data_IF_443072326299
#
_entry.id   IF_443072326299
#
_cell.length_a   1.000
_cell.length_b   1.000
_cell.length_c   1.000
_cell.angle_alpha   90.00
_cell.angle_beta   90.00
_cell.angle_gamma   90.00
#
_symmetry.space_group_name_H-M   'P 1'
#
loop_
_entity.id
_entity.type
_entity.pdbx_description
1 polymer ?
#
# COMPACT_ATOMS: atom_id res chain seq x y z
N UNK A 1 -61.64 56.82 -31.14
CA UNK A 1 -61.41 56.77 -32.95
C UNK A 1 -60.89 55.45 -33.27
N UNK A 2 -61.39 54.22 -33.21
CA UNK A 2 -62.27 53.94 -34.37
C UNK A 2 -61.03 53.78 -35.38
N UNK A 3 -60.59 52.41 -35.72
CA UNK A 3 -60.12 51.53 -37.15
C UNK A 3 -59.60 52.70 -38.59
N UNK A 4 -58.76 52.01 -38.94
CA UNK A 4 -58.52 51.50 -40.01
C UNK A 4 -57.19 50.59 -40.66
N UNK A 5 -57.43 49.40 -40.51
CA UNK A 5 -56.65 48.24 -41.41
C UNK A 5 -57.16 48.33 -42.62
N UNK A 6 -56.11 48.97 -44.09
CA UNK A 6 -56.50 48.25 -45.31
C UNK A 6 -55.95 46.75 -45.69
N UNK A 7 -56.79 45.82 -46.06
CA UNK A 7 -56.18 44.90 -46.58
C UNK A 7 -55.79 45.04 -47.94
N UNK A 8 -54.70 44.41 -48.03
CA UNK A 8 -54.34 43.76 -49.69
C UNK A 8 -53.26 43.15 -49.73
N UNK A 9 -52.65 42.31 -49.48
CA UNK A 9 -51.36 41.38 -50.19
C UNK A 9 -52.09 40.50 -50.70
N UNK A 10 -51.57 39.74 -51.95
CA UNK A 10 -52.18 38.71 -53.00
C UNK A 10 -51.25 37.73 -52.59
N UNK A 11 -51.88 36.79 -52.98
CA UNK A 11 -51.71 34.92 -52.49
C UNK A 11 -50.13 34.88 -53.30
N UNK A 12 -48.81 34.99 -52.76
CA UNK A 12 -47.99 34.77 -53.02
C UNK A 12 -47.82 32.80 -52.60
N UNK A 13 -47.83 31.92 -53.20
CA UNK A 13 -48.00 30.64 -53.46
C UNK A 13 -46.43 30.62 -52.92
N UNK A 14 -45.73 30.11 -52.15
CA UNK A 14 -44.56 29.80 -51.24
C UNK A 14 -44.90 27.90 -52.74
N UNK A 15 -44.17 28.13 -53.23
CA UNK A 15 -43.82 26.56 -53.85
C UNK A 15 -44.01 25.55 -52.95
N UNK A 16 -45.08 24.44 -53.09
CA UNK A 16 -45.20 23.27 -52.56
C UNK A 16 -44.01 22.90 -52.34
N UNK A 17 -43.76 22.59 -51.05
CA UNK A 17 -42.88 21.62 -50.83
C UNK A 17 -43.28 20.16 -50.51
N UNK A 18 -44.06 19.76 -51.76
CA UNK A 18 -44.70 18.51 -52.40
C UNK A 18 -43.45 17.05 -52.48
N UNK A 19 -42.92 16.94 -51.50
CA UNK A 19 -42.62 15.49 -51.62
C UNK A 19 -42.26 15.02 -49.99
N UNK A 20 -42.27 14.33 -49.44
CA UNK A 20 -41.94 13.56 -48.97
C UNK A 20 -40.41 13.16 -48.87
N UNK A 21 -39.50 13.38 -48.49
CA UNK A 21 -38.33 13.09 -48.71
C UNK A 21 -37.97 11.64 -48.85
N UNK A 22 -37.63 11.04 -49.86
CA UNK A 22 -37.63 9.48 -49.79
C UNK A 22 -37.06 8.91 -48.38
N UNK A 23 -37.85 7.87 -48.05
CA UNK A 23 -37.05 7.25 -46.56
C UNK A 23 -35.98 6.60 -46.58
N UNK A 24 -35.14 6.56 -47.55
CA UNK A 24 -33.86 6.35 -47.55
C UNK A 24 -33.15 7.77 -47.51
N UNK A 25 -33.19 8.77 -48.38
CA UNK A 25 -32.73 10.28 -48.40
C UNK A 25 -33.01 10.71 -46.29
N UNK A 26 -33.97 10.58 -46.29
CA UNK A 26 -34.12 10.88 -44.46
C UNK A 26 -33.40 9.81 -43.78
N UNK A 27 -32.83 8.68 -43.99
CA UNK A 27 -32.08 7.76 -43.21
C UNK A 27 -30.75 8.55 -43.59
N UNK A 28 -30.07 8.66 -44.88
CA UNK A 28 -28.39 9.29 -45.34
C UNK A 28 -28.62 10.79 -44.25
N UNK A 29 -29.26 11.54 -44.20
CA UNK A 29 -29.64 12.56 -43.63
C UNK A 29 -28.97 12.98 -42.09
N UNK A 30 -30.18 11.94 -41.63
CA UNK A 30 -29.57 11.13 -40.20
C UNK A 30 -28.17 10.32 -39.52
N UNK A 31 -27.73 9.78 -40.68
CA UNK A 31 -26.57 9.47 -40.72
C UNK A 31 -25.39 10.61 -40.68
N UNK A 32 -25.88 11.34 -41.74
CA UNK A 32 -24.74 12.41 -42.02
C UNK A 32 -24.49 13.48 -40.69
N UNK A 33 -26.10 13.82 -40.38
CA UNK A 33 -26.21 14.75 -38.94
C UNK A 33 -25.43 13.80 -37.54
N UNK A 34 -25.21 12.31 -37.17
CA UNK A 34 -24.67 11.84 -36.44
C UNK A 34 -23.39 11.30 -36.45
N UNK A 35 -23.06 11.62 -37.92
CA UNK A 35 -21.57 11.42 -37.97
C UNK A 35 -20.83 12.73 -37.71
N UNK A 36 -21.76 13.88 -38.52
CA UNK A 36 -21.18 15.46 -37.82
C UNK A 36 -21.13 15.49 -36.38
N UNK A 37 -22.10 15.29 -35.37
CA UNK A 37 -22.24 15.34 -34.31
C UNK A 37 -21.24 14.23 -33.58
N UNK A 38 -20.88 13.21 -34.04
CA UNK A 38 -19.58 12.54 -33.73
C UNK A 38 -18.50 13.04 -34.24
N UNK A 39 -18.05 13.50 -35.01
CA UNK A 39 -16.88 13.95 -35.42
C UNK A 39 -16.35 15.71 -34.87
N UNK A 40 -17.61 16.25 -33.92
CA UNK A 40 -17.59 17.17 -33.41
C UNK A 40 -17.40 17.13 -32.07
N UNK A 41 -17.65 16.17 -31.56
CA UNK A 41 -17.44 15.33 -30.33
C UNK A 41 -15.82 14.65 -29.97
N UNK A 42 -15.55 14.32 -31.16
CA UNK A 42 -13.73 14.25 -31.21
C UNK A 42 -13.36 14.99 -31.52
N UNK A 43 -13.15 15.73 -32.27
CA UNK A 43 -13.01 17.41 -32.40
C UNK A 43 -12.85 18.28 -31.42
N UNK A 44 -13.64 18.49 -30.48
CA UNK A 44 -13.50 18.85 -29.20
C UNK A 44 -12.57 17.98 -27.95
N UNK A 45 -12.76 16.61 -28.29
CA UNK A 45 -12.35 15.99 -27.60
C UNK A 45 -10.56 15.73 -27.90
N UNK A 46 -10.04 16.23 -29.05
CA UNK A 46 -8.49 16.35 -29.78
C UNK A 46 -8.50 17.89 -29.33
N UNK A 47 -9.12 18.93 -29.22
CA UNK A 47 -9.00 20.53 -28.81
C UNK A 47 -8.74 20.82 -27.62
N UNK A 48 -9.42 19.68 -26.93
CA UNK A 48 -8.81 19.52 -24.97
C UNK A 48 -7.61 19.32 -24.77
N UNK A 49 -7.42 17.88 -25.83
CA UNK A 49 -6.49 16.97 -25.39
C UNK A 49 -4.79 18.40 -25.29
N UNK A 50 -5.14 18.59 -27.32
CA UNK A 50 -4.26 20.11 -27.63
C UNK A 50 -4.20 20.94 -26.24
N UNK A 51 -4.96 21.63 -25.75
CA UNK A 51 -4.89 22.45 -24.61
C UNK A 51 -3.91 22.01 -23.52
N UNK A 52 -4.66 20.90 -22.54
CA UNK A 52 -3.94 20.16 -21.99
C UNK A 52 -2.65 19.91 -22.12
N UNK A 53 -1.94 19.32 -23.24
CA UNK A 53 -0.42 19.14 -23.78
C UNK A 53 0.26 20.51 -23.85
N UNK A 54 -0.61 21.45 -24.45
CA UNK A 54 -0.06 23.12 -24.73
C UNK A 54 0.05 23.34 -23.13
N UNK A 55 -0.44 23.09 -22.01
CA UNK A 55 -0.15 23.40 -20.72
C UNK A 55 0.92 22.74 -20.10
N UNK A 56 0.68 21.27 -20.28
CA UNK A 56 1.82 20.44 -20.04
C UNK A 56 3.45 21.46 -20.81
N UNK A 57 3.26 21.27 -21.86
CA UNK A 57 4.36 21.84 -22.65
C UNK A 57 4.99 22.93 -22.01
N UNK A 58 4.31 23.81 -21.87
CA UNK A 58 4.71 25.15 -21.18
C UNK A 58 4.83 25.29 -19.47
N UNK A 59 4.10 24.12 -18.63
CA UNK A 59 4.98 24.11 -17.58
C UNK A 59 6.23 23.42 -17.45
N UNK A 60 6.44 22.78 -18.74
CA UNK A 60 8.27 22.11 -18.47
C UNK A 60 8.91 23.25 -19.19
N UNK A 61 8.88 24.06 -20.22
CA UNK A 61 9.53 25.39 -20.32
C UNK A 61 9.57 25.92 -19.14
N UNK A 62 8.74 26.05 -18.68
CA UNK A 62 9.07 27.18 -17.53
C UNK A 62 9.72 26.70 -16.34
N UNK A 63 9.66 25.06 -15.89
CA UNK A 63 10.73 24.28 -15.41
C UNK A 63 12.19 24.74 -15.69
N UNK A 64 12.23 24.01 -16.76
CA UNK A 64 13.89 24.10 -18.19
C UNK A 64 14.22 25.07 -17.84
N UNK A 65 13.58 26.53 -17.99
CA UNK A 65 13.87 27.74 -17.47
C UNK A 65 14.98 28.18 -16.52
N UNK A 66 13.76 27.77 -15.45
CA UNK A 66 13.97 27.86 -14.25
C UNK A 66 15.70 27.08 -13.57
N UNK A 67 15.55 25.82 -14.53
CA UNK A 67 16.63 25.23 -13.67
C UNK A 67 17.90 25.71 -14.58
N UNK A 68 17.90 26.20 -16.04
CA UNK A 68 18.65 27.00 -16.89
C UNK A 68 19.39 27.90 -16.06
N UNK A 69 18.45 28.60 -15.05
CA UNK A 69 18.41 30.31 -14.19
C UNK A 69 19.65 29.92 -13.57
N UNK A 70 19.11 28.72 -12.75
CA UNK A 70 20.18 28.23 -11.58
C UNK A 70 21.60 27.35 -11.62
N UNK A 71 21.63 26.74 -13.29
CA UNK A 71 22.88 26.51 -13.16
C UNK A 71 23.71 27.60 -14.06
N UNK A 72 22.90 28.89 -14.80
CA UNK A 72 24.69 30.17 -14.76
C UNK A 72 24.27 30.76 -13.41
N UNK A 73 23.53 31.02 -12.64
CA UNK A 73 24.12 30.95 -11.21
C UNK A 73 24.46 30.28 -10.70
N UNK A 74 25.00 29.16 -10.74
CA UNK A 74 26.31 28.30 -10.38
C UNK A 74 27.31 28.71 -10.78
N UNK A 75 27.06 28.59 -12.21
CA UNK A 75 29.04 28.87 -12.96
C UNK A 75 29.02 30.13 -12.81
N UNK A 76 28.37 30.78 -12.50
CA UNK A 76 28.67 31.94 -11.93
C UNK A 76 29.28 32.29 -10.78
N UNK A 77 28.72 31.67 -9.92
CA UNK A 77 29.53 31.01 -8.57
C UNK A 77 30.80 30.25 -8.48
N UNK A 78 30.96 29.42 -8.94
CA UNK A 78 32.01 28.49 -9.17
C UNK A 78 33.06 29.30 -10.24
N UNK A 79 32.89 29.65 -11.08
CA UNK A 79 34.01 30.63 -11.88
C UNK A 79 34.60 31.59 -10.77
N UNK A 80 34.01 32.09 -9.66
CA UNK A 80 34.28 32.65 -9.18
C UNK A 80 35.48 32.63 -7.92
N UNK A 81 37.00 32.60 -8.10
CA UNK A 81 38.12 32.10 -7.60
C UNK A 81 37.71 32.22 -6.06
N UNK A 82 37.33 33.32 -5.43
CA UNK A 82 37.05 33.77 -3.85
C UNK A 82 35.88 33.07 -3.25
N UNK A 83 34.89 32.26 -4.15
CA UNK A 83 33.78 31.72 -3.77
C UNK A 83 33.65 30.19 -3.92
N UNK A 84 34.35 29.85 -5.16
CA UNK A 84 33.99 28.75 -5.67
C UNK A 84 34.35 27.28 -4.41
N UNK A 85 35.12 27.50 -3.87
CA UNK A 85 35.77 26.69 -2.98
C UNK A 85 35.07 26.08 -1.58
N UNK A 86 34.23 28.17 -1.61
CA UNK A 86 32.81 27.80 -0.27
C UNK A 86 31.77 26.93 -0.97
N UNK A 87 31.21 27.16 -2.04
CA UNK A 87 30.19 26.51 -3.05
C UNK A 87 30.66 24.88 -2.92
N UNK A 88 32.03 24.41 -3.40
CA UNK A 88 31.94 22.98 -3.58
C UNK A 88 32.11 22.73 -1.70
N UNK A 89 32.51 22.74 -0.89
CA UNK A 89 32.78 22.26 0.43
C UNK A 89 30.90 22.49 0.92
N UNK A 90 30.04 23.76 0.41
CA UNK A 90 28.51 23.28 1.04
C UNK A 90 27.75 22.31 -0.19
N UNK A 91 27.95 22.23 -1.13
CA UNK A 91 27.66 21.27 -1.99
C UNK A 91 28.13 19.69 -1.83
N UNK A 92 29.23 19.60 -1.08
CA UNK A 92 30.24 18.17 -0.23
C UNK A 92 29.06 17.95 0.83
N UNK A 93 28.83 18.97 2.00
CA UNK A 93 28.38 18.96 3.24
C UNK A 93 26.74 18.52 2.63
N UNK A 94 26.07 19.01 1.79
CA UNK A 94 24.56 18.52 1.28
C UNK A 94 24.79 17.34 0.45
N UNK A 95 25.70 16.82 0.02
CA UNK A 95 25.75 15.48 -0.79
C UNK A 95 25.90 14.61 0.33
N UNK A 96 26.65 14.73 1.48
CA UNK A 96 26.84 14.23 2.99
C UNK A 96 25.23 13.95 3.42
N UNK A 97 24.73 14.68 3.72
CA UNK A 97 22.95 14.79 4.36
C UNK A 97 22.31 14.08 3.51
N UNK A 98 22.37 14.12 2.03
CA UNK A 98 22.00 12.93 1.36
C UNK A 98 21.95 12.05 1.43
N UNK A 99 22.93 11.40 1.40
CA UNK A 99 24.09 10.23 1.37
C UNK A 99 23.57 9.44 3.29
N UNK A 100 23.65 10.09 4.21
CA UNK A 100 23.22 9.91 4.80
C UNK A 100 21.57 9.27 4.94
N UNK A 101 21.00 10.38 4.72
CA UNK A 101 19.60 9.91 4.58
C UNK A 101 18.86 9.06 3.70
N UNK A 102 19.78 8.72 2.20
CA UNK A 102 19.59 7.66 1.64
C UNK A 102 19.52 6.25 2.08
N UNK A 103 20.59 6.24 2.71
CA UNK A 103 21.02 4.93 3.37
C UNK A 103 20.24 4.61 4.63
N UNK A 104 19.21 5.68 5.60
CA UNK A 104 17.94 5.50 6.27
C UNK A 104 16.62 5.21 5.49
N UNK A 105 16.97 5.86 4.55
CA UNK A 105 15.54 5.04 3.39
C UNK A 105 15.76 4.30 2.86
N UNK A 106 17.05 3.32 2.82
CA UNK A 106 17.04 2.26 1.84
C UNK A 106 17.21 1.25 3.22
N UNK A 107 17.40 1.47 4.41
CA UNK A 107 17.24 0.72 5.55
C UNK A 107 15.83 0.61 6.18
N UNK A 108 15.25 1.75 6.00
CA UNK A 108 14.10 1.52 6.42
C UNK A 108 13.23 0.54 5.35
N UNK A 109 12.92 0.96 4.04
CA UNK A 109 12.86 -0.12 3.04
C UNK A 109 12.94 -1.41 3.40
N UNK A 110 14.45 -1.91 3.59
CA UNK A 110 15.03 -2.98 3.93
C UNK A 110 14.09 -4.07 5.22
N UNK A 111 14.22 -3.18 6.29
CA UNK A 111 13.26 -3.66 7.55
C UNK A 111 12.04 -3.75 7.44
N UNK A 112 11.12 -2.95 6.67
CA UNK A 112 9.96 -2.86 6.57
C UNK A 112 9.54 -4.17 5.42
N UNK A 113 10.40 -4.51 4.57
CA UNK A 113 10.08 -5.63 3.80
C UNK A 113 10.37 -6.71 4.67
N UNK A 114 11.54 -7.03 5.53
CA UNK A 114 11.76 -8.26 6.37
C UNK A 114 10.81 -8.02 7.48
N UNK A 115 10.22 -7.15 8.25
CA UNK A 115 9.10 -7.20 9.00
C UNK A 115 8.12 -7.80 8.11
N UNK A 116 8.00 -7.55 7.44
CA UNK A 116 5.80 -7.62 6.72
C UNK A 116 6.16 -9.04 6.14
N UNK A 117 7.35 -9.66 5.60
CA UNK A 117 7.55 -11.27 5.63
C UNK A 117 7.81 -12.21 6.25
N UNK A 118 7.95 -11.59 7.96
CA UNK A 118 8.18 -12.32 9.02
C UNK A 118 6.41 -12.25 9.56
N UNK A 119 6.10 -10.96 9.40
CA UNK A 119 4.36 -11.35 10.06
C UNK A 119 3.18 -11.92 9.09
N UNK A 120 3.70 -11.68 7.91
CA UNK A 120 3.20 -12.89 7.09
C UNK A 120 3.54 -14.02 7.22
N UNK A 121 4.42 -14.60 7.27
CA UNK A 121 4.73 -16.28 7.03
C UNK A 121 4.08 -16.51 9.05
N UNK A 122 3.94 -15.87 9.97
CA UNK A 122 3.33 -15.79 11.33
C UNK A 122 2.33 -15.97 11.07
N UNK A 123 1.14 -14.94 10.22
CA UNK A 123 0.22 -15.32 9.76
C UNK A 123 -0.69 -16.44 9.38
N UNK A 124 0.19 -17.03 8.35
CA UNK A 124 -0.08 -18.06 7.51
C UNK A 124 -0.03 -19.54 8.31
N UNK A 125 1.09 -19.19 9.21
CA UNK A 125 1.14 -20.51 10.37
C UNK A 125 0.40 -20.41 11.29
N UNK A 126 -0.16 -19.61 11.94
CA UNK A 126 -1.20 -19.14 12.62
C UNK A 126 -2.74 -19.76 11.85
N UNK A 127 -2.93 -19.17 11.04
CA UNK A 127 -3.99 -19.79 9.65
C UNK A 127 -4.02 -21.36 9.58
N UNK A 128 -2.94 -21.76 9.01
CA UNK A 128 -2.98 -23.20 8.92
C UNK A 128 -3.32 -23.93 10.06
N UNK A 129 -2.36 -23.77 11.23
CA UNK A 129 -2.54 -24.22 12.89
C UNK A 129 -4.20 -24.56 12.69
N UNK A 130 -4.80 -23.07 12.86
CA UNK A 130 -6.18 -23.18 13.51
C UNK A 130 -7.34 -23.70 12.15
N UNK A 131 -6.92 -23.78 10.94
CA UNK A 131 -7.38 -24.75 10.28
C UNK A 131 -7.44 -26.06 9.90
N UNK A 132 -6.01 -26.83 10.26
CA UNK A 132 -5.84 -27.87 10.42
C UNK A 132 -6.40 -28.08 11.58
N UNK A 133 -6.65 -27.85 13.07
CA UNK A 133 -6.93 -28.21 13.75
C UNK A 133 -8.80 -28.24 13.68
N UNK A 134 -9.79 -27.50 13.25
CA UNK A 134 -10.88 -27.59 12.81
C UNK A 134 -10.70 -28.80 12.01
N UNK A 135 -10.22 -28.76 10.66
CA UNK A 135 -10.48 -30.15 9.86
C UNK A 135 -10.34 -31.40 10.56
N UNK A 136 -9.42 -31.07 11.50
CA UNK A 136 -9.54 -32.39 12.23
C UNK A 136 -10.93 -33.18 13.11
N UNK A 137 -11.09 -31.84 13.90
CA UNK A 137 -11.99 -32.14 14.51
C UNK A 137 -13.95 -32.33 13.73
N UNK A 138 -13.55 -31.86 12.17
CA UNK A 138 -14.70 -32.07 11.20
C UNK A 138 -14.58 -33.40 10.92
N UNK A 139 -12.79 -34.13 10.73
CA UNK A 139 -12.71 -34.60 10.16
C UNK A 139 -13.56 -36.18 11.49
N UNK A 140 -13.63 -35.70 12.72
CA UNK A 140 -13.82 -36.67 14.12
C UNK A 140 -15.99 -36.60 13.75
N UNK A 141 -16.22 -35.71 13.75
CA UNK A 141 -17.72 -35.59 13.39
C UNK A 141 -18.40 -36.38 12.34
N UNK A 142 -17.57 -36.22 11.12
CA UNK A 142 -17.75 -36.55 9.61
C UNK A 142 -17.49 -38.23 10.08
N UNK A 143 -16.66 -38.94 10.49
CA UNK A 143 -16.42 -40.44 10.68
C UNK A 143 -17.32 -40.81 11.97
N UNK A 144 -18.28 -40.08 12.89
CA UNK A 144 -19.39 -40.61 13.89
C UNK A 144 -20.39 -40.24 12.91
N UNK A 145 -20.64 -39.15 12.30
CA UNK A 145 -21.92 -39.55 11.08
C UNK A 145 -22.49 -39.89 10.18
N UNK A 146 -20.63 -41.29 9.06
CA UNK A 146 -20.85 -42.01 8.79
C UNK A 146 -21.25 -43.39 9.62
N UNK A 147 -20.60 -43.80 10.25
CA UNK A 147 -20.83 -44.76 11.61
C UNK A 147 -22.47 -44.87 11.83
N UNK A 148 -22.93 -43.23 11.99
CA UNK A 148 -24.70 -43.71 12.46
C UNK A 148 -24.91 -43.69 11.23
N UNK A 149 -24.80 -43.37 10.00
CA UNK A 149 -25.32 -43.29 8.35
C UNK A 149 -25.71 -45.17 8.21
N UNK A 150 -24.34 -45.61 8.76
CA UNK A 150 -24.52 -46.91 7.91
C UNK A 150 -24.74 -47.87 9.20
N UNK A 151 -25.00 -47.63 10.33
CA UNK A 151 -25.65 -48.58 11.55
C UNK A 151 -26.97 -48.36 11.13
N UNK A 152 -27.83 -47.25 10.55
CA UNK A 152 -29.35 -47.06 10.44
C UNK A 152 -29.65 -47.65 9.53
N UNK A 153 -28.89 -47.62 8.17
CA UNK A 153 -28.92 -48.34 6.87
C UNK A 153 -28.76 -49.87 7.37
N UNK A 154 -27.85 -50.38 7.69
CA UNK A 154 -28.12 -51.90 8.37
C UNK A 154 -29.36 -52.37 9.17
N UNK A 155 -29.35 -51.50 9.71
CA UNK A 155 -30.84 -51.61 10.73
C UNK A 155 -32.25 -52.00 9.48
N UNK A 156 -32.50 -50.91 8.51
CA UNK A 156 -32.98 -50.85 7.66
C UNK A 156 -33.00 -52.13 6.81
N UNK A 157 -32.21 -52.42 6.60
CA UNK A 157 -31.88 -53.61 5.73
C UNK A 157 -32.54 -55.10 6.29
N UNK A 158 -31.52 -55.39 7.38
CA UNK A 158 -32.22 -56.35 8.09
C UNK A 158 -33.64 -56.52 8.67
N UNK A 159 -34.62 -55.36 8.65
CA UNK A 159 -35.72 -54.85 9.04
C UNK A 159 -36.71 -55.43 7.53
N UNK A 160 -36.06 -55.03 6.54
CA UNK A 160 -36.48 -55.06 5.31
C UNK A 160 -36.53 -56.84 5.28
N UNK A 161 -35.75 -57.38 5.08
CA UNK A 161 -35.19 -58.53 4.73
C UNK A 161 -35.91 -59.84 5.84
N UNK A 162 -36.77 -58.98 7.26
CA UNK A 162 -37.63 -59.54 8.29
C UNK A 162 -39.04 -59.57 7.91
N UNK A 163 -39.27 -58.87 7.22
CA UNK A 163 -40.75 -58.34 6.88
C UNK A 163 -40.69 -59.17 5.02
N UNK A 164 -39.59 -59.20 4.50
CA UNK A 164 -39.82 -60.31 3.77
C UNK A 164 -40.13 -61.98 4.05
N UNK A 165 -39.60 -62.09 4.80
CA UNK A 165 -39.22 -63.39 5.27
C UNK A 165 -41.05 -63.42 5.76
N UNK A 166 -42.06 -62.89 6.22
CA UNK A 166 -43.45 -62.79 6.48
C UNK A 166 -44.79 -63.08 5.59
N UNK A 167 -44.21 -63.86 5.26
CA UNK A 167 -45.33 -64.36 3.46
C UNK A 167 -46.48 -64.86 3.92
N UNK A 168 -46.50 -65.55 4.19
CA UNK A 168 -47.99 -66.07 4.82
C UNK A 168 -49.39 -65.13 5.55
N UNK A 169 -50.24 -65.59 4.55
CA UNK A 169 -51.43 -64.62 5.39
C UNK A 169 -51.72 -64.42 6.75
N UNK A 170 -51.56 -65.79 7.47
CA UNK A 170 -51.74 -65.56 9.04
C UNK A 170 -50.44 -64.38 9.79
N UNK A 171 -49.74 -63.68 9.22
CA UNK A 171 -48.87 -62.87 9.35
C UNK A 171 -49.28 -61.40 9.27
N UNK A 172 -50.46 -61.22 8.77
CA UNK A 172 -50.89 -60.19 8.53
C UNK A 172 -51.18 -58.86 9.18
N UNK A 173 -51.25 -58.74 10.51
CA UNK A 173 -51.42 -58.12 11.60
C UNK A 173 -49.79 -57.72 12.14
N UNK A 174 -48.85 -58.99 12.26
CA UNK A 174 -47.15 -58.72 12.14
C UNK A 174 -46.67 -57.86 11.36
N UNK A 175 -46.82 -58.33 10.23
CA UNK A 175 -46.53 -57.27 8.96
C UNK A 175 -47.17 -56.01 9.17
N UNK A 176 -48.25 -55.69 9.17
CA UNK A 176 -48.81 -54.12 9.77
C UNK A 176 -48.06 -53.73 10.45
N UNK A 177 -47.91 -53.83 11.56
CA UNK A 177 -46.76 -53.41 12.93
C UNK A 177 -45.09 -53.49 11.76
N UNK A 178 -44.53 -54.94 11.92
CA UNK A 178 -43.46 -54.30 11.33
C UNK A 178 -43.51 -53.16 10.30
N UNK A 179 -44.32 -52.94 9.38
CA UNK A 179 -44.32 -52.13 8.65
C UNK A 179 -43.94 -50.41 9.04
N UNK A 180 -44.75 -50.01 9.98
CA UNK A 180 -44.99 -48.81 10.96
C UNK A 180 -43.82 -48.96 11.12
N UNK A 181 -42.58 -49.86 11.91
CA UNK A 181 -42.06 -49.63 12.15
C UNK A 181 -40.47 -49.40 11.19
N UNK A 182 -41.19 -49.58 10.62
CA UNK A 182 -39.82 -49.95 9.04
C UNK A 182 -39.69 -48.38 8.11
N UNK A 183 -40.80 -47.55 7.98
CA UNK A 183 -41.42 -46.62 7.95
C UNK A 183 -40.60 -45.17 8.70
N UNK A 184 -40.80 -45.38 10.35
CA UNK A 184 -40.02 -45.16 11.04
C UNK A 184 -38.81 -44.86 11.27
N UNK A 185 -37.95 -46.50 10.67
CA UNK A 185 -36.50 -46.42 10.29
C UNK A 185 -36.35 -45.84 9.20
N UNK A 186 -36.89 -45.50 7.95
CA UNK A 186 -36.55 -45.08 6.64
C UNK A 186 -36.51 -43.78 7.21
N UNK A 187 -37.32 -43.05 7.99
CA UNK A 187 -37.41 -41.36 8.34
C UNK A 187 -35.74 -41.18 9.49
N UNK A 188 -35.51 -42.63 10.22
CA UNK A 188 -34.03 -42.32 10.86
C UNK A 188 -32.58 -42.20 9.45
N UNK A 189 -33.08 -42.93 8.82
CA UNK A 189 -32.15 -43.15 7.81
C UNK A 189 -31.82 -41.91 6.99
N UNK A 190 -32.69 -41.33 6.67
CA UNK A 190 -32.95 -39.87 5.93
C UNK A 190 -32.61 -38.88 6.54
N UNK A 191 -32.35 -38.88 7.55
CA UNK A 191 -31.97 -37.75 9.46
C UNK A 191 -30.61 -38.01 8.50
N UNK A 192 -30.08 -39.20 9.40
CA UNK A 192 -28.68 -39.47 9.32
C UNK A 192 -28.04 -39.26 8.25
N UNK A 193 -28.56 -39.63 6.92
CA UNK A 193 -27.99 -39.17 5.74
C UNK A 193 -27.54 -37.53 5.13
N UNK A 194 -28.44 -36.92 5.97
CA UNK A 194 -29.03 -35.24 5.69
C UNK A 194 -27.81 -35.44 6.86
N UNK A 195 -27.25 -35.62 7.77
CA UNK A 195 -26.62 -34.95 8.89
C UNK A 195 -25.08 -35.11 8.27
N UNK A 196 -25.06 -36.23 7.43
CA UNK A 196 -23.96 -36.65 7.14
C UNK A 196 -23.56 -35.58 5.77
N UNK A 197 -24.57 -35.31 5.13
CA UNK A 197 -24.19 -34.12 4.10
C UNK A 197 -24.20 -33.14 4.63
N UNK A 198 -24.73 -32.51 5.38
CA UNK A 198 -24.42 -30.96 6.22
C UNK A 198 -22.80 -31.26 7.02
N UNK A 199 -22.34 -32.90 7.49
CA UNK A 199 -20.87 -32.62 8.13
C UNK A 199 -19.68 -32.52 6.91
N UNK A 200 -20.27 -33.40 5.38
CA UNK A 200 -19.40 -33.47 4.44
C UNK A 200 -19.44 -31.72 3.81
N UNK A 201 -20.31 -30.93 3.93
CA UNK A 201 -20.49 -29.41 3.16
C UNK A 201 -20.02 -28.67 4.39
N UNK A 202 -19.75 -28.62 5.94
CA UNK A 202 -18.71 -27.92 6.68
C UNK A 202 -17.50 -28.35 6.54
N UNK A 203 -17.20 -29.42 6.48
CA UNK A 203 -15.71 -30.41 5.84
C UNK A 203 -15.17 -29.10 4.63
N UNK A 204 -16.16 -29.30 3.40
CA UNK A 204 -15.76 -28.77 2.48
C UNK A 204 -15.20 -27.31 2.32
N UNK A 205 -15.88 -26.52 3.25
CA UNK A 205 -16.37 -25.06 3.51
C UNK A 205 -14.40 -24.60 4.31
N UNK A 206 -14.77 -25.46 5.06
CA UNK A 206 -12.71 -25.41 5.95
C UNK A 206 -12.11 -25.83 5.08
N UNK A 207 -11.97 -26.54 3.98
CA UNK A 207 -11.47 -26.98 2.76
C UNK A 207 -11.18 -26.03 1.77
N UNK A 208 -11.99 -24.99 1.67
CA UNK A 208 -12.04 -23.92 0.81
C UNK A 208 -12.14 -22.61 1.39
N UNK A 209 -11.07 -22.79 2.46
CA UNK A 209 -11.29 -21.30 2.66
C UNK A 209 -10.05 -20.41 2.30
N UNK A 210 -10.53 -19.66 2.01
CA UNK A 210 -9.23 -18.36 1.05
C UNK A 210 -8.31 -17.95 2.24
N UNK A 211 -6.57 -17.97 1.36
CA UNK A 211 -6.20 -17.37 2.52
C UNK A 211 -6.55 -15.82 2.62
N UNK A 212 -6.24 -15.81 4.45
CA UNK A 212 -6.15 -14.46 4.83
C UNK A 212 -5.29 -13.11 4.21
N UNK A 213 -5.85 -12.22 3.81
CA UNK A 213 -5.33 -10.99 3.38
C UNK A 213 -4.58 -10.76 4.75
N UNK A 214 -3.40 -10.12 3.70
CA UNK A 214 -2.19 -9.25 4.44
C UNK A 214 -2.65 -7.58 5.15
N UNK A 215 -3.32 -7.47 6.18
CA UNK A 215 -3.62 -6.55 6.64
C UNK A 215 -2.32 -5.21 6.36
N UNK A 216 -0.92 -5.52 6.27
CA UNK A 216 0.10 -5.05 6.35
C UNK A 216 1.16 -5.07 7.81
N UNK A 217 1.72 -4.26 8.08
CA UNK A 217 1.75 -4.50 9.40
C UNK A 217 1.61 -3.90 10.53
N UNK A 218 1.42 -4.14 11.47
CA UNK A 218 0.91 -3.92 13.01
C UNK A 218 1.42 -2.72 13.48
N UNK A 219 0.97 -2.01 14.33
CA UNK A 219 1.38 -0.93 14.69
C UNK A 219 2.88 -1.10 15.69
N UNK A 220 2.88 -2.25 16.13
CA UNK A 220 4.17 -2.54 16.85
C UNK A 220 5.13 -2.85 16.04
N UNK A 221 5.10 -3.52 14.79
CA UNK A 221 6.01 -3.65 13.19
C UNK A 221 6.42 -2.30 13.34
N UNK A 222 5.65 -1.42 12.54
CA UNK A 222 5.63 0.08 12.38
C UNK A 222 6.93 0.64 13.57
N UNK A 223 6.58 0.89 15.16
CA UNK A 223 6.98 1.16 16.26
C UNK A 223 8.73 0.22 16.06
N UNK A 224 8.72 -0.64 15.98
CA UNK A 224 9.91 -1.19 16.10
C UNK A 224 10.89 -0.96 14.80
N UNK A 225 10.37 -0.96 13.51
CA UNK A 225 11.24 -0.45 12.17
C UNK A 225 11.36 1.24 12.97
N UNK A 226 10.52 1.93 13.09
CA UNK A 226 10.80 3.50 13.41
C UNK A 226 12.06 3.98 14.75
N UNK A 227 11.94 2.75 15.62
CA UNK A 227 13.14 2.72 16.16
C UNK A 227 14.55 2.04 16.39
N UNK A 228 14.48 1.52 15.16
CA UNK A 228 15.32 1.11 14.64
C UNK A 228 16.40 2.05 13.69
N UNK A 229 15.36 2.55 12.65
CA UNK A 229 15.45 4.15 11.75
C UNK A 229 16.52 4.98 13.19
N UNK A 230 15.61 5.35 13.73
CA UNK A 230 16.81 6.39 14.77
C UNK A 230 17.67 5.87 15.33
N UNK A 231 17.50 5.02 15.67
CA UNK A 231 18.92 4.76 16.39
C UNK A 231 19.94 4.50 15.72
N UNK A 232 19.69 4.66 13.60
CA UNK A 232 20.91 4.30 12.72
C UNK A 232 20.37 5.72 12.76
N UNK A 233 19.82 6.56 12.67
CA UNK A 233 20.08 8.38 12.60
C UNK A 233 21.55 8.72 13.78
N UNK A 234 20.90 8.21 14.66
CA UNK A 234 21.88 8.57 15.93
C UNK A 234 23.20 8.09 15.54
N UNK A 235 23.01 6.99 14.93
CA UNK A 235 25.01 6.32 14.65
C UNK A 235 25.61 6.87 13.72
N UNK A 236 24.67 7.59 12.87
CA UNK A 236 25.51 8.33 11.56
C UNK A 236 25.40 9.60 12.62
N UNK A 237 24.63 10.67 13.30
CA UNK A 237 25.04 12.05 13.71
C UNK A 237 26.11 11.52 14.71
N UNK A 238 26.59 10.10 15.20
CA UNK A 238 27.74 10.00 16.56
C UNK A 238 29.33 10.38 15.54
N UNK A 239 29.01 9.62 14.32
CA UNK A 239 30.53 9.02 13.96
C UNK A 239 30.63 11.11 13.06
N UNK A 240 29.68 11.51 12.92
CA UNK A 240 29.93 12.63 11.88
C UNK A 240 30.01 13.81 12.70
N UNK A 241 29.45 13.60 13.80
CA UNK A 241 29.24 14.65 14.94
C UNK A 241 30.96 14.98 15.87
N UNK A 242 32.21 13.96 15.63
CA UNK A 242 33.27 14.15 16.27
C UNK A 242 33.89 15.05 15.41
N UNK A 243 33.44 15.08 13.97
CA UNK A 243 34.34 16.07 12.96
C UNK A 243 33.99 17.60 12.60
N UNK A 244 32.38 17.28 13.34
CA UNK A 244 31.68 18.79 13.18
C UNK A 244 30.89 18.45 12.04
N UNK A 245 31.08 17.81 11.13
CA UNK A 245 30.34 17.35 9.98
C UNK A 245 29.17 17.48 10.16
N UNK A 246 28.19 16.47 11.02
CA UNK A 246 27.30 16.59 11.21
C UNK A 246 26.01 17.94 11.58
N UNK A 247 26.51 19.15 12.35
CA UNK A 247 25.78 20.09 12.21
C UNK A 247 26.25 21.40 10.96
N UNK A 248 27.41 21.10 10.38
CA UNK A 248 27.41 21.53 9.12
C UNK A 248 26.83 21.37 8.18
N UNK A 249 26.29 19.77 7.95
CA UNK A 249 25.86 19.33 7.16
C UNK A 249 24.34 20.09 7.05
N UNK A 250 23.77 19.52 8.17
CA UNK A 250 22.42 20.56 8.56
C UNK A 250 22.39 21.64 8.40
N UNK A 251 23.43 22.74 8.53
CA UNK A 251 23.42 24.10 8.31
C UNK A 251 23.29 24.54 6.56
N UNK A 252 24.03 23.25 6.18
CA UNK A 252 24.55 23.36 4.66
C UNK A 252 22.94 23.39 3.92
N UNK A 253 22.08 22.20 4.66
CA UNK A 253 21.37 21.42 3.73
C UNK A 253 20.21 22.88 3.92
N UNK A 254 19.94 23.57 5.30
CA UNK A 254 19.10 24.55 5.74
C UNK A 254 19.13 25.84 4.86
N UNK A 255 20.63 26.55 4.69
CA UNK A 255 20.92 27.49 4.08
C UNK A 255 21.01 28.01 2.68
N UNK A 256 21.15 28.72 1.75
CA UNK A 256 21.50 28.98 0.43
C UNK A 256 23.09 28.93 0.14
N UNK A 257 23.58 28.73 -0.63
CA UNK A 257 24.82 28.73 -0.95
C UNK A 257 25.75 29.75 -1.45
N UNK A 258 25.18 30.66 -1.55
CA UNK A 258 25.16 32.29 -1.01
C UNK A 258 26.15 32.59 0.38
N UNK A 259 25.53 32.44 1.10
CA UNK A 259 25.27 32.48 2.49
C UNK A 259 26.72 32.18 2.91
N UNK A 260 27.24 30.59 2.05
CA UNK A 260 28.05 29.33 2.64
C UNK A 260 29.30 30.84 2.71
N UNK A 261 30.01 30.48 3.89
CA UNK A 261 31.59 30.86 4.00
C UNK A 261 32.46 29.93 5.14
N UNK A 262 33.55 29.02 4.28
CA UNK A 262 34.06 28.13 5.53
C UNK A 262 35.48 28.11 5.01
N UNK A 263 36.06 29.49 4.54
CA UNK A 263 37.22 29.87 5.17
C UNK A 263 38.42 30.24 3.37
N UNK A 264 39.47 29.90 3.54
CA UNK A 264 40.33 30.14 2.56
C UNK A 264 40.33 29.00 1.62
N UNK A 265 40.89 29.02 0.66
CA UNK A 265 40.94 27.79 0.00
C UNK A 265 41.63 26.53 0.09
N UNK A 266 42.72 26.97 0.99
CA UNK A 266 42.92 26.06 1.79
C UNK A 266 41.86 24.84 2.93
N UNK A 267 42.14 25.55 3.38
CA UNK A 267 40.39 25.08 4.74
C UNK A 267 39.54 24.53 4.17
N UNK A 268 39.49 25.04 2.79
CA UNK A 268 38.30 24.60 1.65
C UNK A 268 38.35 23.08 1.03
N UNK A 269 40.03 23.06 0.74
CA UNK A 269 39.99 21.60 0.17
C UNK A 269 40.73 20.70 1.36
N UNK A 270 40.87 21.35 2.25
CA UNK A 270 41.31 20.05 3.76
C UNK A 270 39.66 19.61 4.00
N UNK A 271 38.56 20.38 4.16
CA UNK A 271 37.28 20.38 4.30
C UNK A 271 36.55 19.23 3.40
N UNK A 272 36.87 19.37 1.88
CA UNK A 272 36.32 18.21 0.53
C UNK A 272 37.21 17.13 1.22
N UNK A 273 38.38 17.28 1.60
CA UNK A 273 39.06 15.55 2.18
C UNK A 273 38.46 15.31 2.91
N UNK A 274 37.92 15.79 4.09
CA UNK A 274 37.45 14.93 5.31
C UNK A 274 36.09 14.70 4.99
N UNK A 275 34.97 15.43 3.72
CA UNK A 275 34.17 14.87 3.40
C UNK A 275 34.18 13.74 2.86
N UNK A 276 34.66 13.53 1.59
CA UNK A 276 35.59 12.60 0.88
C UNK A 276 35.31 11.26 1.87
N UNK A 277 36.32 11.26 2.84
CA UNK A 277 36.65 10.27 4.04
C UNK A 277 35.30 9.57 4.28
N UNK A 278 34.28 10.89 4.79
CA UNK A 278 33.21 10.37 5.48
C UNK A 278 32.16 9.93 4.51
N UNK A 279 32.06 10.43 3.53
CA UNK A 279 31.59 9.83 2.30
C UNK A 279 31.71 8.31 2.36
N UNK A 280 33.14 7.89 1.74
CA UNK A 280 33.56 6.66 1.94
C UNK A 280 33.60 5.56 2.96
N UNK A 281 33.39 6.27 4.47
CA UNK A 281 32.86 5.50 5.69
C UNK A 281 31.21 5.06 5.77
N UNK A 282 30.19 5.90 4.88
CA UNK A 282 29.33 5.39 4.99
C UNK A 282 28.66 4.52 3.83
N UNK A 283 30.03 3.97 2.95
CA UNK A 283 29.94 3.13 2.16
C UNK A 283 29.90 1.90 2.74
N UNK A 284 31.03 1.62 3.58
CA UNK A 284 31.58 0.36 4.17
C UNK A 284 31.12 0.30 5.38
N UNK A 285 30.74 0.68 6.38
CA UNK A 285 29.95 0.99 7.66
C UNK A 285 30.54 -0.04 8.39
N UNK A 286 32.11 -0.35 8.92
CA UNK A 286 32.04 -1.67 10.14
C UNK A 286 31.51 -1.16 11.24
N UNK A 287 31.34 -2.06 11.22
CA UNK A 287 29.80 -2.63 12.95
C UNK A 287 29.10 -1.65 13.15
N UNK A 288 28.58 -0.71 12.35
CA UNK A 288 27.51 -0.33 12.39
C UNK A 288 25.68 -1.11 13.07
N UNK A 289 25.65 -2.26 12.44
CA UNK A 289 24.54 -3.20 12.75
C UNK A 289 25.01 -3.23 13.85
N UNK A 290 25.55 -3.62 14.91
CA UNK A 290 25.53 -3.53 16.41
C UNK A 290 25.60 -2.36 16.94
N UNK A 291 26.39 -1.23 16.96
CA UNK A 291 25.88 -0.07 17.37
C UNK A 291 24.26 0.50 17.29
N UNK A 292 23.77 0.10 15.94
CA UNK A 292 22.13 0.19 15.96
C UNK A 292 21.50 -0.81 16.42
N UNK A 293 22.01 -1.93 16.77
CA UNK A 293 21.23 -2.77 17.77
C UNK A 293 21.14 -1.99 19.34
N UNK A 294 22.50 -1.76 19.83
CA UNK A 294 22.54 -1.17 20.90
C UNK A 294 21.94 0.17 21.36
N UNK A 295 21.96 0.82 20.72
CA UNK A 295 21.24 2.24 20.35
C UNK A 295 19.60 2.03 20.25
N UNK A 296 19.14 0.71 19.74
CA UNK A 296 17.87 0.87 19.64
C UNK A 296 17.41 0.17 20.63
N UNK A 297 17.99 -0.80 21.29
CA UNK A 297 17.72 -1.21 22.88
C UNK A 297 17.76 -0.14 23.59
N UNK A 298 18.36 0.86 23.77
CA UNK A 298 18.12 2.22 24.97
C UNK A 298 17.27 2.60 24.53
N UNK A 299 17.05 3.06 23.20
CA UNK A 299 15.91 3.88 22.31
C UNK A 299 14.66 3.65 22.97
N UNK A 300 14.14 2.16 22.45
CA UNK A 300 13.01 1.50 23.21
C UNK A 300 12.63 1.01 24.63
N UNK A 301 13.70 1.08 25.50
CA UNK A 301 13.48 0.97 26.15
C UNK A 301 12.89 2.05 27.27
N UNK A 302 13.43 3.97 26.26
CA UNK A 302 12.88 5.12 26.98
C UNK A 302 11.93 5.71 25.81
N UNK A 303 11.08 5.00 25.09
CA UNK A 303 10.32 5.46 23.74
C UNK A 303 8.87 5.27 24.71
N UNK A 304 8.52 6.63 24.62
CA UNK A 304 6.77 6.64 24.72
C UNK A 304 6.47 7.28 23.82
N UNK A 305 4.95 6.98 23.49
CA UNK A 305 3.96 7.55 22.43
C UNK A 305 2.71 8.36 23.24
N UNK A 306 2.11 8.93 21.91
CA UNK A 306 1.03 9.81 22.02
C UNK A 306 -0.10 8.84 22.95
N UNK A 307 -0.14 8.16 21.76
CA UNK A 307 -1.46 7.22 21.60
C UNK A 307 -1.23 6.16 21.09
N UNK A 308 -2.04 4.63 20.96
CA UNK A 308 -1.84 3.86 21.53
C UNK A 308 -1.61 3.48 19.14
N UNK A 309 -2.38 4.24 18.58
CA UNK A 309 -2.00 4.21 17.28
C UNK A 309 -0.57 4.87 16.46
N UNK A 310 -0.38 6.04 17.59
CA UNK A 310 1.17 6.20 16.91
C UNK A 310 2.22 5.56 16.71
N UNK A 311 2.86 5.48 15.49
CA UNK A 311 4.14 4.62 15.24
C UNK A 311 5.07 5.36 15.44
N UNK A 312 5.10 6.77 15.28
CA UNK A 312 6.70 8.11 15.68
C UNK A 312 6.58 7.92 17.43
N UNK A 313 7.51 7.67 17.92
CA UNK A 313 7.25 7.84 19.44
C UNK A 313 7.91 9.76 19.65
N UNK A 314 7.67 10.20 21.13
CA UNK A 314 7.68 11.30 21.29
C UNK A 314 9.30 11.79 21.80
N UNK A 315 9.76 12.80 20.30
CA UNK A 315 11.04 13.61 20.79
C UNK A 315 11.71 13.51 22.34
N UNK A 316 11.09 13.92 22.92
CA UNK A 316 11.27 14.26 24.78
C UNK A 316 11.47 12.70 25.84
N UNK A 317 11.29 11.96 24.96
CA UNK A 317 11.10 10.96 25.46
C UNK A 317 12.23 9.90 25.14
N UNK A 318 12.95 10.39 24.15
CA UNK A 318 14.19 9.54 23.58
C UNK A 318 15.53 10.22 23.94
N UNK A 319 16.90 9.33 24.86
CA UNK A 319 17.65 9.82 24.71
C UNK A 319 18.29 10.18 23.66
N UNK A 320 19.06 11.24 23.78
CA UNK A 320 20.24 11.72 22.60
C UNK A 320 21.25 11.25 22.32
N UNK A 321 21.53 11.61 21.30
CA UNK A 321 22.66 11.00 20.32
C UNK A 321 24.07 11.59 21.12
N UNK A 322 24.54 10.81 22.51
CA UNK A 322 25.12 11.53 23.16
C UNK A 322 26.77 10.83 22.35
N UNK A 323 27.98 11.80 22.29
CA UNK A 323 29.31 11.37 21.93
C UNK A 323 30.10 12.33 22.60
N UNK A 324 30.94 11.61 23.28
CA UNK A 324 32.01 12.29 24.59
C UNK A 324 32.82 13.41 23.39
N UNK A 325 32.58 14.61 24.60
CA UNK A 325 33.16 16.14 24.10
C UNK A 325 32.72 16.66 22.60
N UNK A 326 31.74 15.87 22.24
CA UNK A 326 30.15 16.88 21.51
C UNK A 326 29.23 17.02 22.21
N UNK A 327 28.22 18.34 21.96
CA UNK A 327 27.08 18.33 22.55
C UNK A 327 26.31 17.37 22.18
N UNK A 328 24.96 16.57 22.94
CA UNK A 328 23.93 15.58 22.76
C UNK A 328 23.25 16.41 21.43
N UNK A 329 22.64 15.68 20.67
CA UNK A 329 21.64 16.18 19.76
C UNK A 329 20.32 14.98 19.67
N UNK A 330 19.24 15.55 20.09
CA UNK A 330 18.02 15.00 19.50
C UNK A 330 17.56 14.86 18.41
N UNK A 331 18.21 13.85 17.51
CA UNK A 331 18.02 13.27 16.03
C UNK A 331 16.42 13.76 15.32
N UNK A 332 15.39 13.60 16.58
CA UNK A 332 14.27 13.81 16.15
C UNK A 332 13.76 15.30 16.09
N UNK A 333 13.57 16.11 17.09
CA UNK A 333 13.84 17.13 17.55
C UNK A 333 14.18 18.05 16.30
N UNK A 334 15.45 17.75 16.06
CA UNK A 334 16.42 18.54 14.76
C UNK A 334 16.52 18.20 13.81
N UNK A 335 15.57 17.20 13.27
CA UNK A 335 15.40 16.27 12.08
C UNK A 335 16.70 16.21 11.63
N UNK A 336 17.52 15.92 11.85
CA UNK A 336 19.07 15.28 11.21
C UNK A 336 18.39 14.19 10.09
N UNK A 337 19.09 14.04 8.84
CA UNK A 337 19.14 13.21 7.63
C UNK A 337 17.48 13.31 7.52
N UNK A 338 16.37 14.42 7.47
CA UNK A 338 14.85 14.76 7.07
C UNK A 338 14.48 13.00 7.95
N UNK A 339 14.81 12.87 9.34
CA UNK A 339 14.59 11.22 9.89
C UNK A 339 13.02 11.09 9.72
N UNK A 340 12.04 12.53 9.70
CA UNK A 340 10.56 12.44 9.83
C UNK A 340 9.96 12.25 8.51
N UNK A 341 10.62 11.74 7.11
CA UNK A 341 10.54 11.65 5.72
C UNK A 341 10.53 10.09 5.56
N UNK A 342 11.04 9.41 6.52
CA UNK A 342 11.91 8.12 6.55
C UNK A 342 10.83 7.35 7.10
N UNK A 343 10.42 7.84 8.62
CA UNK A 343 9.39 7.10 9.17
C UNK A 343 8.24 6.37 8.96
N UNK A 344 7.98 5.13 9.67
CA UNK A 344 6.89 4.57 8.83
C UNK A 344 5.57 5.35 9.69
N UNK A 345 4.45 6.14 8.73
CA UNK A 345 2.97 6.45 9.58
C UNK A 345 2.01 5.35 10.14
#
# INVERSE_FOLDING_TARGET
MAAILPEKWPQFRLPALGSRPDPLEQERLLKLFWNRAELKKELQGLDDQLHDLRGKLKQQENSSSRLQQQLDQLEVLLGNPARGPDALVHFGLRALWRACRERLEQFSAELKRQKQDRQRRQQLAEFQQDRAERLQLADQRLRQAEEVADAERLRLREREERLARLGSFWHYFRRRGLAAELDAQRQRCVEAERQLADMREAHRTIEKEPWPEFPGLTIEGRRAVNLAVIAYAQSLYARLAVSGMAMQARLASNRSVESARYGNPETCLARLAEIDVALAELHEPEGITTEIRQRGERIAAAATWRSPTETVPQPSSLPPAAVGGVPDANVLVEDYWDVYKVLLR
#
